data_IF_792039083691
#
_entry.id   IF_792039083691
#
_cell.length_a   1.000
_cell.length_b   1.000
_cell.length_c   1.000
_cell.angle_alpha   90.00
_cell.angle_beta   90.00
_cell.angle_gamma   90.00
#
_symmetry.space_group_name_H-M   'P 1'
#
loop_
_entity.id
_entity.type
_entity.pdbx_description
1 polymer ?
#
# COMPACT_ATOMS: atom_id res chain seq x y z
N UNK A 1 -16.74 25.77 14.15
CA UNK A 1 -16.90 24.95 14.82
C UNK A 1 -16.12 23.66 14.17
N UNK A 2 -15.26 23.02 14.90
CA UNK A 2 -14.44 22.36 15.20
C UNK A 2 -14.81 20.56 13.97
N UNK A 3 -14.27 20.62 12.57
CA UNK A 3 -14.68 19.14 12.01
C UNK A 3 -14.15 18.41 12.68
N UNK A 4 -14.47 16.65 13.08
CA UNK A 4 -13.59 15.27 13.27
C UNK A 4 -13.79 14.46 12.25
N UNK A 5 -12.81 13.93 12.51
CA UNK A 5 -12.69 12.69 11.26
C UNK A 5 -13.11 11.44 11.55
N UNK A 6 -13.72 10.55 11.21
CA UNK A 6 -13.84 9.04 11.68
C UNK A 6 -12.49 8.52 11.77
N UNK A 7 -11.42 7.38 12.90
CA UNK A 7 -10.46 7.43 12.92
C UNK A 7 -11.05 5.34 12.26
N UNK A 8 -12.33 4.72 12.17
CA UNK A 8 -12.65 3.30 11.64
C UNK A 8 -13.88 3.49 11.02
N UNK A 9 -14.51 2.47 10.38
CA UNK A 9 -15.35 2.12 9.48
C UNK A 9 -16.76 2.71 10.12
N UNK A 10 -17.82 2.67 9.65
CA UNK A 10 -18.99 3.17 10.67
C UNK A 10 -19.37 1.71 10.78
N UNK A 11 -19.32 0.52 9.90
CA UNK A 11 -19.67 -1.12 10.23
C UNK A 11 -18.87 -1.10 11.88
N UNK A 12 -17.39 -1.26 11.69
CA UNK A 12 -16.85 -1.33 12.69
C UNK A 12 -17.13 -0.93 14.17
N UNK A 13 -17.52 0.27 14.40
CA UNK A 13 -18.23 1.20 15.28
C UNK A 13 -19.44 0.72 15.92
N UNK A 14 -20.39 0.35 14.35
CA UNK A 14 -21.46 -0.40 15.20
C UNK A 14 -21.48 -1.45 15.46
N UNK A 15 -20.41 -2.08 15.74
CA UNK A 15 -20.42 -3.72 15.70
C UNK A 15 -19.54 -3.59 17.49
N UNK A 16 -18.67 -2.66 17.61
CA UNK A 16 -18.36 -2.57 18.89
C UNK A 16 -19.74 -1.33 19.96
N UNK A 17 -20.50 -0.22 18.63
CA UNK A 17 -21.76 0.18 19.91
C UNK A 17 -22.63 -1.42 20.44
N UNK A 18 -22.73 -2.23 19.25
CA UNK A 18 -23.52 -3.86 19.56
C UNK A 18 -22.71 -4.69 20.80
N UNK A 19 -22.06 -4.87 21.06
CA UNK A 19 -20.97 -5.06 22.13
C UNK A 19 -21.02 -4.33 23.63
N UNK A 20 -20.78 -3.40 23.28
CA UNK A 20 -21.12 -2.30 24.68
C UNK A 20 -22.83 -2.37 24.95
N UNK A 21 -23.29 -2.25 24.09
CA UNK A 21 -24.96 -1.95 24.62
C UNK A 21 -25.20 -3.34 23.86
N UNK A 22 -25.22 -4.61 24.63
CA UNK A 22 -25.89 -5.66 23.78
C UNK A 22 -27.51 -5.98 23.74
N UNK A 23 -28.64 -4.81 24.95
CA UNK A 23 -29.59 -5.08 25.40
C UNK A 23 -30.08 -3.70 24.41
N UNK A 24 -29.45 -2.42 23.45
CA UNK A 24 -30.37 -1.32 22.97
C UNK A 24 -30.16 -2.40 21.54
N UNK A 25 -31.57 -2.10 21.10
CA UNK A 25 -32.23 -2.69 19.54
C UNK A 25 -31.69 -1.51 18.67
N UNK A 26 -30.62 -1.10 18.18
CA UNK A 26 -30.41 -0.71 17.23
C UNK A 26 -29.68 -1.34 15.70
N UNK A 27 -30.58 -0.40 14.94
CA UNK A 27 -30.08 -0.89 13.66
C UNK A 27 -28.98 -0.36 13.06
N UNK A 28 -27.74 -0.81 11.78
CA UNK A 28 -27.04 -0.04 11.34
C UNK A 28 -27.76 1.04 10.84
N UNK A 29 -28.60 1.05 9.77
CA UNK A 29 -28.93 2.10 9.53
C UNK A 29 -29.61 3.64 9.79
N UNK A 30 -30.53 3.37 11.39
CA UNK A 30 -30.41 3.69 12.23
C UNK A 30 -28.85 4.99 12.96
N UNK A 31 -28.00 3.73 13.52
CA UNK A 31 -26.87 3.85 14.08
C UNK A 31 -25.86 4.82 13.17
N UNK A 32 -26.32 4.90 11.58
CA UNK A 32 -25.21 5.65 10.63
C UNK A 32 -26.26 7.13 10.50
N UNK A 33 -27.21 7.15 10.73
CA UNK A 33 -27.93 8.49 10.58
C UNK A 33 -27.90 9.33 12.16
N UNK A 34 -27.51 8.56 13.02
CA UNK A 34 -27.51 8.95 14.27
C UNK A 34 -26.01 9.75 14.27
N UNK A 35 -25.11 9.79 13.39
CA UNK A 35 -23.88 10.20 13.30
C UNK A 35 -23.88 11.80 13.45
N UNK A 36 -22.94 12.40 13.75
CA UNK A 36 -23.16 13.91 13.89
C UNK A 36 -22.68 14.57 12.73
N UNK A 37 -23.55 15.61 12.43
CA UNK A 37 -22.70 16.39 11.02
C UNK A 37 -21.75 16.71 11.04
N UNK A 38 -20.88 17.40 12.28
CA UNK A 38 -19.83 17.63 12.03
C UNK A 38 -18.31 16.70 12.11
N UNK A 39 -18.89 15.44 12.08
CA UNK A 39 -18.21 14.01 11.84
C UNK A 39 -18.02 13.45 10.65
N UNK A 40 -16.96 13.44 9.58
CA UNK A 40 -16.74 13.43 8.31
C UNK A 40 -15.97 11.71 7.99
N UNK A 41 -16.90 11.03 7.41
CA UNK A 41 -15.53 9.75 7.16
C UNK A 41 -13.97 10.60 6.21
N UNK A 42 -12.80 10.36 6.95
CA UNK A 42 -12.13 10.49 6.25
C UNK A 42 -11.66 10.14 4.79
N UNK A 43 -11.79 11.10 3.83
CA UNK A 43 -11.08 11.05 2.08
C UNK A 43 -10.02 10.19 2.57
N UNK A 44 -9.89 10.08 1.00
CA UNK A 44 -8.73 8.86 0.73
C UNK A 44 -7.41 9.18 1.17
N UNK A 45 -7.58 11.06 0.76
CA UNK A 45 -6.70 11.73 0.89
C UNK A 45 -5.82 12.57 2.10
N UNK A 46 -6.94 12.31 3.02
CA UNK A 46 -7.16 12.54 4.35
C UNK A 46 -6.76 11.44 5.21
N UNK A 47 -5.90 10.68 4.61
CA UNK A 47 -5.31 9.04 4.85
C UNK A 47 -3.73 9.21 5.82
N UNK A 48 -3.21 9.14 6.58
CA UNK A 48 -1.42 9.26 6.93
C UNK A 48 -1.01 8.16 6.70
N UNK A 49 -1.47 7.24 5.39
CA UNK A 49 -0.33 6.25 4.91
C UNK A 49 -0.98 6.11 3.33
N UNK A 50 -0.01 5.89 2.51
CA UNK A 50 0.60 5.90 0.92
C UNK A 50 -0.63 4.57 0.90
N UNK A 51 -1.38 4.49 0.22
CA UNK A 51 -1.98 2.99 -0.36
C UNK A 51 -2.02 3.25 -2.20
N UNK A 52 -0.86 3.83 -2.72
CA UNK A 52 -0.81 3.90 -3.82
C UNK A 52 -0.20 2.58 -4.54
N UNK A 53 -0.15 2.17 -6.13
CA UNK A 53 -0.04 0.86 -6.53
C UNK A 53 1.32 0.81 -6.20
N UNK A 54 2.27 2.22 -6.51
CA UNK A 54 3.31 2.33 -6.37
C UNK A 54 4.11 1.72 -5.01
N UNK A 55 3.81 2.58 -3.83
CA UNK A 55 4.43 1.52 -2.83
C UNK A 55 4.13 0.43 -2.13
N UNK A 56 2.43 0.43 -2.63
CA UNK A 56 2.09 -1.29 -2.15
C UNK A 56 2.83 -2.30 -3.10
N UNK A 57 3.33 -2.35 -4.54
CA UNK A 57 4.18 -2.90 -5.43
C UNK A 57 5.65 -3.26 -4.54
N UNK A 58 6.47 -1.68 -4.34
CA UNK A 58 7.40 -2.30 -3.20
C UNK A 58 7.78 -2.37 -2.01
N UNK A 59 6.36 -2.55 -1.30
CA UNK A 59 6.44 -3.53 -0.27
C UNK A 59 5.99 -4.91 -0.58
N UNK A 60 5.20 -5.18 -1.40
CA UNK A 60 5.41 -6.65 -1.55
C UNK A 60 6.52 -7.18 -2.32
N UNK A 61 7.47 -6.18 -3.04
CA UNK A 61 8.65 -6.74 -3.01
C UNK A 61 9.78 -6.80 -2.13
N UNK A 62 9.76 -6.09 -1.34
CA UNK A 62 10.41 -6.09 0.57
C UNK A 62 9.98 -7.18 0.98
N UNK A 63 8.39 -7.56 1.09
CA UNK A 63 8.12 -8.86 1.13
C UNK A 63 8.77 -9.89 1.14
N UNK A 64 9.31 -10.11 -0.26
CA UNK A 64 9.34 -11.28 -1.05
C UNK A 64 11.14 -11.50 -0.90
N UNK A 65 11.61 -10.23 -1.16
CA UNK A 65 13.28 -10.28 -0.57
C UNK A 65 13.64 -10.93 0.48
N UNK A 66 12.62 -10.06 1.85
CA UNK A 66 12.99 -10.30 2.92
C UNK A 66 12.49 -12.10 3.46
N UNK A 67 11.17 -12.17 2.93
CA UNK A 67 11.29 -13.94 3.28
C UNK A 67 12.36 -14.43 2.82
N UNK A 68 13.10 -14.38 1.72
CA UNK A 68 14.01 -15.07 1.21
C UNK A 68 15.14 -14.81 1.57
N UNK A 69 15.35 -14.03 3.00
CA UNK A 69 16.59 -13.66 3.86
C UNK A 69 17.83 -12.60 2.83
N UNK A 70 17.21 -12.43 1.71
CA UNK A 70 17.73 -11.03 0.97
C UNK A 70 18.49 -10.28 1.39
N UNK A 71 17.60 -9.76 2.21
CA UNK A 71 17.96 -8.43 2.99
C UNK A 71 17.08 -8.42 4.43
N UNK A 72 17.87 -7.60 5.42
CA UNK A 72 17.58 -7.63 6.85
C UNK A 72 16.53 -7.27 7.17
N UNK A 73 15.93 -6.04 6.42
CA UNK A 73 14.77 -4.83 6.59
C UNK A 73 13.57 -5.69 6.01
N UNK A 74 12.06 -5.82 6.91
CA UNK A 74 11.48 -6.13 7.15
C UNK A 74 10.33 -5.60 6.27
N UNK A 75 10.60 -3.54 6.37
CA UNK A 75 9.52 -2.82 5.85
C UNK A 75 10.21 -1.79 5.31
N UNK A 76 9.35 -1.25 5.03
CA UNK A 76 9.39 0.31 3.80
C UNK A 76 10.42 1.25 5.10
N UNK A 77 10.02 1.63 6.04
CA UNK A 77 10.56 2.43 7.32
C UNK A 77 12.15 2.25 7.43
N UNK A 78 12.38 0.93 7.73
CA UNK A 78 13.70 0.27 8.14
C UNK A 78 14.42 0.83 6.73
N UNK A 79 14.25 0.39 5.31
CA UNK A 79 14.87 0.68 4.15
C UNK A 79 14.88 2.33 4.22
N UNK A 80 14.08 3.04 4.66
CA UNK A 80 14.36 4.55 3.95
C UNK A 80 15.20 4.70 5.25
N UNK A 81 14.95 4.35 6.60
CA UNK A 81 16.10 5.04 7.41
C UNK A 81 17.43 4.42 7.41
N UNK A 82 17.59 3.76 6.49
CA UNK A 82 19.16 3.31 6.21
C UNK A 82 19.19 4.22 5.05
N UNK A 83 18.35 4.22 3.76
CA UNK A 83 19.09 4.83 3.01
C UNK A 83 19.22 6.11 3.30
N UNK A 84 18.52 6.78 4.15
CA UNK A 84 18.29 8.47 4.36
C UNK A 84 19.01 8.84 5.57
N UNK A 85 19.73 10.06 5.35
CA UNK A 85 20.44 10.65 6.68
C UNK A 85 19.36 10.86 8.25
N UNK A 86 18.22 11.32 7.18
CA UNK A 86 17.16 11.72 7.99
C UNK A 86 15.88 12.31 7.67
N UNK A 87 14.72 11.20 7.87
CA UNK A 87 13.49 10.99 7.29
C UNK A 87 12.65 12.16 7.51
N UNK A 88 12.89 12.81 8.20
CA UNK A 88 12.05 14.08 8.60
C UNK A 88 12.54 15.26 7.74
N UNK A 89 14.10 15.39 7.48
CA UNK A 89 14.37 16.26 6.38
C UNK A 89 13.96 16.11 4.87
N UNK A 90 12.97 16.68 4.35
CA UNK A 90 12.76 16.48 2.31
C UNK A 90 13.51 16.78 1.60
N UNK A 91 15.10 17.46 1.62
CA UNK A 91 16.34 17.15 1.18
C UNK A 91 16.80 16.39 1.41
N UNK A 92 17.14 15.46 2.29
CA UNK A 92 17.54 14.34 2.61
C UNK A 92 16.64 12.73 1.85
N UNK A 93 15.46 13.08 2.15
CA UNK A 93 14.80 12.23 1.29
C UNK A 93 14.50 12.10 -0.24
N UNK A 94 15.53 13.32 -0.32
CA UNK A 94 15.48 13.44 -2.16
C UNK A 94 16.71 13.62 -2.07
N UNK A 95 17.76 13.10 -1.43
CA UNK A 95 19.20 12.57 -2.27
C UNK A 95 19.93 13.98 -1.98
N UNK A 96 19.16 15.06 -1.72
CA UNK A 96 19.58 16.67 -1.95
C UNK A 96 20.35 17.20 -0.75
N UNK A 97 20.33 16.93 0.18
CA UNK A 97 21.16 17.44 1.79
C UNK A 97 22.84 17.44 1.67
N UNK A 98 22.99 18.09 2.46
CA UNK A 98 24.62 18.41 2.64
C UNK A 98 25.19 17.54 3.45
N UNK A 99 24.44 16.63 4.43
CA UNK A 99 24.94 15.47 5.14
C UNK A 99 24.52 14.37 4.56
N UNK A 100 24.31 14.59 3.07
CA UNK A 100 24.04 13.44 2.26
C UNK A 100 25.55 12.23 2.48
N UNK A 101 24.76 11.21 2.93
CA UNK A 101 25.53 9.74 2.81
C UNK A 101 24.90 8.21 1.96
N UNK A 102 25.16 8.01 1.17
CA UNK A 102 24.86 6.99 0.77
C UNK A 102 24.81 6.26 1.35
N UNK A 103 23.79 5.22 2.15
CA UNK A 103 23.94 3.97 2.39
C UNK A 103 23.17 2.97 1.54
N UNK A 104 23.58 2.44 1.42
CA UNK A 104 22.84 1.09 0.32
C UNK A 104 22.51 -0.23 1.23
N UNK A 105 21.32 -0.73 0.57
CA UNK A 105 20.95 -1.76 0.91
C UNK A 105 22.07 -2.70 0.31
N UNK A 106 22.10 -3.71 2.06
CA UNK A 106 23.13 -4.85 1.75
C UNK A 106 22.42 -5.90 1.17
N UNK A 107 22.41 -6.07 0.27
CA UNK A 107 21.77 -7.91 -0.49
C UNK A 107 22.74 -8.76 -0.19
N UNK A 108 22.21 -9.84 0.49
CA UNK A 108 22.73 -10.95 0.30
C UNK A 108 22.71 -12.07 -1.27
N UNK A 109 23.74 -11.51 -2.19
CA UNK A 109 24.06 -12.13 -3.17
C UNK A 109 23.93 -13.32 -4.03
N UNK A 110 24.04 -14.33 -2.74
CA UNK A 110 23.83 -15.94 -2.82
C UNK A 110 22.51 -16.17 -3.81
N UNK A 111 23.19 -16.79 -4.71
CA UNK A 111 22.23 -17.38 -5.82
C UNK A 111 20.93 -16.09 -6.68
N UNK A 112 21.53 -14.99 -7.12
CA UNK A 112 21.28 -14.24 -7.88
C UNK A 112 19.96 -14.71 -9.32
N UNK A 113 20.02 -16.37 -9.83
CA UNK A 113 18.99 -16.45 -10.87
C UNK A 113 18.12 -16.91 -10.24
N UNK A 114 17.94 -17.36 -8.77
CA UNK A 114 16.73 -18.06 -8.04
C UNK A 114 15.87 -17.53 -8.45
N UNK A 115 14.52 -18.26 -8.69
CA UNK A 115 13.24 -17.87 -9.48
C UNK A 115 12.84 -17.51 -8.05
N UNK A 116 12.38 -16.26 -7.77
CA UNK A 116 11.18 -15.63 -6.64
C UNK A 116 9.33 -15.48 -7.23
N UNK A 117 8.44 -15.64 -5.98
CA UNK A 117 7.50 -15.27 -6.52
C UNK A 117 6.78 -14.35 -5.76
N UNK A 118 6.52 -12.98 -6.13
CA UNK A 118 5.29 -11.99 -5.20
C UNK A 118 4.31 -11.32 -5.81
N UNK A 119 3.50 -10.76 -5.10
CA UNK A 119 2.42 -10.05 -5.18
C UNK A 119 2.55 -8.73 -6.21
N UNK A 120 1.85 -8.24 -7.18
CA UNK A 120 1.75 -7.06 -7.46
C UNK A 120 0.44 -6.63 -7.94
N UNK A 121 0.17 -5.60 -7.55
CA UNK A 121 -1.24 -4.55 -8.25
C UNK A 121 -0.71 -4.53 -10.02
N UNK A 122 -1.33 -4.91 -10.73
CA UNK A 122 -1.38 -4.88 -12.53
C UNK A 122 -2.30 -3.95 -12.81
N UNK A 123 -2.24 -3.47 -14.20
CA UNK A 123 -3.38 -2.64 -14.85
C UNK A 123 -3.47 -3.39 -16.29
N UNK A 124 -3.96 -4.18 -16.59
CA UNK A 124 -4.26 -4.85 -17.52
C UNK A 124 -5.24 -4.14 -18.34
N UNK A 125 -5.43 -4.23 -19.59
CA UNK A 125 -6.45 -3.52 -20.98
C UNK A 125 -6.85 -4.93 -21.42
N UNK A 126 -8.00 -4.95 -21.52
CA UNK A 126 -8.65 -6.45 -22.13
C UNK A 126 -9.32 -6.11 -23.08
N UNK A 127 -9.42 -5.83 -24.28
CA UNK A 127 -10.61 -5.67 -25.38
C UNK A 127 -12.06 -6.75 -25.41
N UNK A 128 -12.69 -6.30 -24.82
CA UNK A 128 -13.96 -7.04 -24.50
C UNK A 128 -15.42 -5.97 -26.04
N UNK A 129 -15.72 -7.77 -26.27
CA UNK A 129 -17.26 -6.85 -27.10
C UNK A 129 -18.43 -6.70 -26.48
N UNK A 130 -19.05 -5.15 -26.73
CA UNK A 130 -20.05 -4.77 -25.89
C UNK A 130 -21.35 -5.73 -25.64
N UNK A 131 -22.20 -5.54 -24.87
CA UNK A 131 -23.30 -6.39 -24.75
C UNK A 131 -24.01 -6.64 -25.96
N UNK A 132 -23.93 -5.71 -27.08
CA UNK A 132 -24.56 -5.34 -28.49
C UNK A 132 -23.47 -6.11 -29.50
N UNK A 133 -22.29 -6.76 -29.10
CA UNK A 133 -21.95 -7.55 -30.61
C UNK A 133 -21.02 -6.25 -31.19
N UNK A 134 -21.51 -5.44 -31.71
CA UNK A 134 -21.12 -4.13 -32.24
C UNK A 134 -19.70 -3.49 -32.11
N UNK A 135 -19.04 -3.71 -31.15
CA UNK A 135 -18.35 -2.29 -31.04
C UNK A 135 -17.33 -3.03 -30.11
N UNK A 136 -15.69 -3.11 -30.02
CA UNK A 136 -14.72 -3.51 -29.33
C UNK A 136 -14.48 -2.75 -28.26
N UNK A 137 -14.78 -2.98 -27.20
CA UNK A 137 -14.72 -1.60 -25.85
C UNK A 137 -12.93 -2.27 -25.14
N UNK A 138 -11.96 -1.18 -24.73
CA UNK A 138 -10.72 -1.41 -24.81
C UNK A 138 -11.18 -1.37 -22.73
N UNK A 139 -11.39 -2.47 -22.27
CA UNK A 139 -11.15 -2.65 -20.39
C UNK A 139 -10.26 -2.24 -19.79
N UNK A 140 -9.56 -1.49 -19.01
CA UNK A 140 -8.95 -1.71 -17.65
C UNK A 140 -8.93 -1.85 -16.39
N UNK A 141 -8.57 -2.97 -15.84
CA UNK A 141 -8.83 -3.35 -14.59
C UNK A 141 -7.26 -3.50 -13.78
N UNK A 142 -7.97 -3.03 -12.44
CA UNK A 142 -6.63 -3.17 -11.19
C UNK A 142 -7.06 -4.38 -11.07
N UNK A 143 -5.53 -5.51 -10.85
CA UNK A 143 -5.93 -7.02 -10.20
C UNK A 143 -4.54 -6.94 -10.05
N UNK A 144 -4.94 -7.80 -9.05
CA UNK A 144 -3.63 -8.36 -7.89
C UNK A 144 -3.54 -9.67 -8.27
N UNK A 145 -1.66 -9.55 -8.75
CA UNK A 145 -1.80 -10.83 -9.44
C UNK A 145 -0.43 -11.67 -9.03
N UNK A 146 -0.15 -12.25 -8.93
CA UNK A 146 1.40 -13.27 -8.21
C UNK A 146 2.02 -13.13 -9.60
N UNK A 147 3.35 -12.75 -9.54
CA UNK A 147 4.69 -12.25 -10.87
C UNK A 147 5.79 -13.37 -10.11
N UNK A 148 6.43 -13.88 -11.01
CA UNK A 148 7.53 -14.44 -11.16
C UNK A 148 8.47 -13.88 -11.60
N UNK A 149 9.90 -14.59 -11.16
CA UNK A 149 11.11 -13.84 -11.62
C UNK A 149 11.92 -13.87 -11.06
N UNK A 150 13.40 -13.70 -11.38
CA UNK A 150 14.67 -14.13 -10.64
C UNK A 150 15.00 -12.70 -9.67
N UNK A 151 15.98 -13.39 -8.48
CA UNK A 151 16.51 -12.39 -7.35
C UNK A 151 17.25 -11.22 -8.15
N UNK A 152 17.47 -11.22 -9.46
CA UNK A 152 18.32 -10.04 -9.56
C UNK A 152 17.44 -9.62 -10.34
N UNK A 153 16.25 -9.91 -11.33
CA UNK A 153 15.21 -8.77 -11.26
C UNK A 153 14.81 -8.10 -10.41
N UNK A 154 14.07 -8.54 -9.70
CA UNK A 154 13.42 -7.89 -8.57
C UNK A 154 14.13 -7.56 -7.47
N UNK A 155 15.33 -7.17 -7.68
CA UNK A 155 16.77 -5.86 -6.91
C UNK A 155 16.22 -5.02 -7.51
N UNK A 156 16.35 -5.16 -9.13
CA UNK A 156 16.85 -4.20 -9.75
C UNK A 156 15.32 -3.52 -10.24
N UNK A 157 14.11 -3.86 -9.78
CA UNK A 157 13.19 -3.58 -9.99
C UNK A 157 12.59 -2.80 -8.71
N UNK A 158 13.28 -3.26 -7.95
CA UNK A 158 13.03 -2.69 -6.30
C UNK A 158 13.68 -1.50 -6.39
N UNK A 159 15.03 -1.52 -7.10
CA UNK A 159 15.82 -0.02 -6.84
C UNK A 159 15.38 1.55 -7.93
N UNK A 160 14.55 0.34 -9.27
CA UNK A 160 14.11 1.34 -9.86
C UNK A 160 12.87 2.35 -9.21
N UNK A 161 12.22 1.75 -7.85
CA UNK A 161 10.74 2.23 -7.50
C UNK A 161 11.41 2.97 -5.76
N UNK A 162 12.61 3.13 -5.70
CA UNK A 162 13.23 3.96 -4.10
C UNK A 162 13.70 5.28 -5.00
#
# INVERSE_FOLDING_TARGET
MQKRYLLDTMKNLFITFKKENPNESCSYSYFTKQRPFYVKPSAVDGRDTCQCKMHTNTQYMLNAIYSNKIISESNMTQVIEKTVSATDNRLCMQVNCASYNIKEIIYDTQNKSRMLKWQEWVRPSEIIDNKSGKCKLKVTKNVKEITEGTVEELMENLEWQL
#
